data_IF_227142611356
#
_entry.id   IF_227142611356
#
_cell.length_a   1.000
_cell.length_b   1.000
_cell.length_c   1.000
_cell.angle_alpha   90.00
_cell.angle_beta   90.00
_cell.angle_gamma   90.00
#
_symmetry.space_group_name_H-M   'P 1'
#
loop_
_entity.id
_entity.type
_entity.pdbx_description
1 polymer ?
#
# COMPACT_ATOMS: atom_id res chain seq x y z
N UNK A 1 -54.90 -47.84 -15.69
CA UNK A 1 -54.87 -47.00 -14.74
C UNK A 1 -53.08 -47.04 -13.95
N UNK A 2 -52.52 -48.66 -14.03
CA UNK A 2 -51.21 -48.52 -12.99
C UNK A 2 -50.40 -47.54 -13.54
N UNK A 3 -49.87 -47.52 -15.11
CA UNK A 3 -48.45 -47.11 -15.65
C UNK A 3 -49.13 -44.90 -15.73
N UNK A 4 -50.06 -44.49 -15.52
CA UNK A 4 -50.21 -42.83 -15.00
C UNK A 4 -50.29 -42.87 -13.96
N UNK A 5 -50.58 -43.23 -13.15
CA UNK A 5 -50.14 -43.32 -11.58
C UNK A 5 -48.62 -43.29 -11.14
N UNK A 6 -47.77 -43.94 -11.68
CA UNK A 6 -46.48 -44.40 -11.38
C UNK A 6 -45.97 -43.00 -12.25
N UNK A 7 -46.26 -42.64 -13.44
CA UNK A 7 -45.46 -41.35 -13.86
C UNK A 7 -45.86 -40.11 -13.12
N UNK A 8 -46.95 -39.82 -12.81
CA UNK A 8 -47.52 -38.20 -11.92
C UNK A 8 -47.01 -38.47 -10.64
N UNK A 9 -46.38 -40.18 -10.32
CA UNK A 9 -45.64 -39.99 -8.52
C UNK A 9 -43.95 -39.39 -9.21
N UNK A 10 -43.57 -40.13 -9.98
CA UNK A 10 -42.62 -39.50 -10.61
C UNK A 10 -41.76 -37.91 -11.20
N UNK A 11 -43.01 -37.72 -11.56
CA UNK A 11 -43.11 -36.39 -11.79
C UNK A 11 -43.25 -35.81 -10.51
N UNK A 12 -43.79 -35.62 -9.72
CA UNK A 12 -44.30 -34.68 -7.95
C UNK A 12 -42.59 -34.98 -7.64
N UNK A 13 -42.27 -35.95 -7.45
CA UNK A 13 -40.73 -36.29 -7.32
C UNK A 13 -39.58 -35.47 -7.74
N UNK A 14 -39.80 -35.82 -9.08
CA UNK A 14 -38.55 -34.57 -9.47
C UNK A 14 -39.42 -33.11 -9.22
N UNK A 15 -39.95 -32.91 -9.78
CA UNK A 15 -40.69 -31.30 -8.98
C UNK A 15 -40.43 -30.92 -7.70
N UNK A 16 -40.29 -32.43 -6.49
CA UNK A 16 -40.03 -31.77 -5.40
C UNK A 16 -38.53 -31.88 -4.97
N UNK A 17 -37.80 -32.58 -6.11
CA UNK A 17 -36.33 -32.66 -5.98
C UNK A 17 -35.89 -31.19 -5.83
N UNK A 18 -36.36 -30.30 -7.30
CA UNK A 18 -36.43 -29.31 -7.84
C UNK A 18 -36.85 -27.78 -6.91
N UNK A 19 -36.86 -28.15 -5.85
CA UNK A 19 -37.23 -26.83 -5.20
C UNK A 19 -36.58 -26.98 -3.39
N UNK A 20 -35.84 -28.43 -3.39
CA UNK A 20 -34.82 -28.34 -2.82
C UNK A 20 -33.40 -28.21 -2.71
N UNK A 21 -33.54 -27.42 -3.89
CA UNK A 21 -32.16 -27.41 -4.51
C UNK A 21 -31.74 -25.72 -4.24
N UNK A 22 -32.51 -25.10 -3.59
CA UNK A 22 -32.36 -23.65 -3.49
C UNK A 22 -31.40 -23.78 -1.92
N UNK A 23 -30.47 -24.19 -1.44
CA UNK A 23 -29.64 -24.21 -0.70
C UNK A 23 -29.46 -22.74 -1.18
N UNK A 24 -29.90 -21.73 -0.48
CA UNK A 24 -29.05 -20.49 -0.36
C UNK A 24 -27.67 -20.45 0.04
N UNK A 25 -27.01 -20.49 -0.65
CA UNK A 25 -25.19 -20.26 -0.42
C UNK A 25 -25.27 -18.71 0.59
N UNK A 26 -25.22 -19.29 1.90
CA UNK A 26 -25.31 -18.28 3.15
C UNK A 26 -23.78 -17.13 2.56
N UNK A 27 -24.16 -16.22 2.86
CA UNK A 27 -22.65 -15.62 2.09
C UNK A 27 -22.57 -15.71 3.48
N UNK A 28 -20.77 -15.77 3.83
CA UNK A 28 -19.90 -16.41 4.85
C UNK A 28 -19.69 -15.05 5.31
N UNK A 29 -19.80 -13.97 4.37
CA UNK A 29 -19.14 -12.56 5.67
C UNK A 29 -20.58 -12.05 6.08
N UNK A 30 -21.80 -11.86 5.54
CA UNK A 30 -22.97 -11.62 6.17
C UNK A 30 -23.40 -11.39 7.45
N UNK A 31 -22.68 -9.76 7.90
CA UNK A 31 -23.38 -9.68 9.26
C UNK A 31 -21.74 -9.69 9.98
N UNK A 32 -20.58 -9.92 9.37
CA UNK A 32 -19.23 -9.75 9.71
C UNK A 32 -18.90 -8.37 10.18
N UNK A 33 -17.85 -8.37 11.57
CA UNK A 33 -17.44 -7.01 11.42
C UNK A 33 -15.77 -6.83 11.34
N UNK A 34 -15.15 -5.99 10.45
CA UNK A 34 -13.71 -5.74 10.53
C UNK A 34 -13.67 -4.29 10.21
N UNK A 35 -11.86 -4.26 10.42
CA UNK A 35 -11.57 -3.04 10.56
C UNK A 35 -10.55 -2.67 9.75
N UNK A 36 -10.59 -0.97 9.47
CA UNK A 36 -9.02 -1.20 8.14
C UNK A 36 -8.04 -0.20 9.55
N UNK A 37 -6.73 -0.80 9.42
CA UNK A 37 -5.92 -0.30 10.80
C UNK A 37 -4.84 0.63 9.71
N UNK A 38 -4.61 1.25 9.26
CA UNK A 38 -3.23 2.23 9.05
C UNK A 38 -2.68 2.76 10.27
N UNK A 39 -1.46 2.23 10.02
CA UNK A 39 -0.24 2.50 10.26
C UNK A 39 -0.17 4.46 10.64
N UNK A 40 -0.25 4.83 9.35
CA UNK A 40 0.36 5.91 8.88
C UNK A 40 -0.75 7.23 8.93
N UNK A 41 -0.56 8.41 9.22
CA UNK A 41 -1.24 9.44 9.03
C UNK A 41 -1.99 9.51 8.00
N UNK A 42 -3.49 10.46 8.26
CA UNK A 42 -4.20 10.09 7.12
C UNK A 42 -3.48 10.97 5.77
N UNK A 43 -3.87 10.69 4.46
CA UNK A 43 -3.30 11.60 3.34
C UNK A 43 -4.37 11.12 2.04
N UNK A 44 -4.30 11.61 1.11
CA UNK A 44 -5.58 11.47 0.09
C UNK A 44 -5.51 10.17 -0.44
N UNK A 45 -4.24 9.03 -0.25
CA UNK A 45 -4.51 7.67 -1.11
C UNK A 45 -4.40 6.90 0.10
N UNK A 46 -4.29 7.35 1.34
CA UNK A 46 -4.83 6.17 2.56
C UNK A 46 -6.52 6.58 2.59
N UNK A 47 -7.06 8.03 2.91
CA UNK A 47 -8.29 7.70 2.58
C UNK A 47 -9.12 7.10 1.45
N UNK A 48 -8.61 7.15 0.28
CA UNK A 48 -9.01 6.59 -0.76
C UNK A 48 -8.88 4.84 -0.26
N UNK A 49 -8.21 4.28 0.02
CA UNK A 49 -8.11 2.82 0.41
C UNK A 49 -8.77 2.88 1.44
N UNK A 50 -9.27 3.55 2.53
CA UNK A 50 -10.25 3.46 3.31
C UNK A 50 -11.40 3.53 3.14
N UNK A 51 -11.77 4.41 2.21
CA UNK A 51 -13.58 4.42 1.55
C UNK A 51 -13.35 3.03 0.60
N UNK A 52 -12.51 2.48 -0.13
CA UNK A 52 -12.58 1.32 -0.63
C UNK A 52 -12.75 0.10 -0.28
N UNK A 53 -12.03 0.09 1.17
CA UNK A 53 -12.24 -0.81 2.21
C UNK A 53 -13.93 -1.07 2.60
N UNK A 54 -14.02 0.04 2.91
CA UNK A 54 -15.39 0.40 2.96
C UNK A 54 -16.64 -0.18 2.43
N UNK A 55 -16.06 0.37 1.49
CA UNK A 55 -17.55 -0.26 0.17
C UNK A 55 -17.11 -1.43 -0.11
N UNK A 56 -16.16 -1.97 0.01
CA UNK A 56 -16.21 -3.71 -0.54
C UNK A 56 -16.48 -4.59 0.43
N UNK A 57 -16.11 -4.62 2.05
CA UNK A 57 -17.04 -4.48 3.29
C UNK A 57 -18.61 -4.79 3.21
N UNK A 58 -19.27 -3.32 2.64
CA UNK A 58 -20.52 -3.25 2.64
C UNK A 58 -21.14 -4.20 1.34
N UNK A 59 -20.22 -4.26 0.28
CA UNK A 59 -20.52 -5.28 -0.82
C UNK A 59 -20.60 -6.70 -0.50
N UNK A 60 -19.92 -6.85 0.20
CA UNK A 60 -19.59 -8.46 1.06
C UNK A 60 -20.69 -8.52 2.35
N UNK A 61 -21.43 -7.72 2.84
CA UNK A 61 -22.69 -8.01 3.44
C UNK A 61 -21.74 -7.85 5.07
N UNK A 62 -20.83 -6.86 4.85
CA UNK A 62 -19.98 -6.76 6.12
C UNK A 62 -20.32 -5.45 6.74
N UNK A 63 -20.19 -5.19 8.23
CA UNK A 63 -19.54 -3.65 8.26
C UNK A 63 -18.28 -3.65 8.53
N UNK A 64 -17.82 -2.38 8.52
CA UNK A 64 -16.79 -1.72 8.64
C UNK A 64 -16.59 -0.57 9.39
N UNK A 65 -15.19 -0.36 10.28
CA UNK A 65 -14.79 0.89 10.79
C UNK A 65 -13.09 1.28 9.83
N UNK A 66 -12.69 2.24 10.09
CA UNK A 66 -11.27 2.83 9.65
C UNK A 66 -10.71 3.64 10.89
N UNK A 67 -9.69 3.04 11.54
CA UNK A 67 -8.18 3.48 11.96
C UNK A 67 -7.12 3.95 11.39
N UNK A 68 -6.43 5.48 11.82
CA UNK A 68 -5.87 5.72 11.22
C UNK A 68 -4.85 6.04 12.53
N UNK A 69 -3.18 5.41 12.78
CA UNK A 69 -2.21 5.40 14.12
C UNK A 69 -1.30 6.66 13.87
N UNK A 70 -1.21 7.66 12.95
CA UNK A 70 -0.59 8.61 12.80
C UNK A 70 0.92 8.49 13.26
N UNK A 71 1.48 7.05 12.47
CA UNK A 71 2.77 6.61 12.73
C UNK A 71 3.33 6.29 14.31
N UNK A 72 2.22 6.12 14.91
CA UNK A 72 2.06 5.11 16.57
C UNK A 72 2.55 3.84 16.73
N UNK A 73 3.45 3.35 16.71
CA UNK A 73 3.35 1.73 17.25
C UNK A 73 2.20 1.60 18.51
N UNK A 74 2.48 2.50 19.29
CA UNK A 74 1.48 1.74 20.39
C UNK A 74 0.13 2.02 19.95
N UNK A 75 -0.16 3.06 19.18
CA UNK A 75 -1.54 3.49 18.52
C UNK A 75 -2.12 2.02 17.76
N UNK A 76 -1.16 1.88 16.53
CA UNK A 76 -0.95 0.87 16.13
C UNK A 76 -1.37 -0.96 16.57
N UNK A 77 -0.93 -1.51 17.49
CA UNK A 77 -0.87 -2.27 18.23
C UNK A 77 -1.96 -2.20 19.37
N UNK A 78 -2.56 -1.04 19.91
CA UNK A 78 -3.57 -1.06 20.52
C UNK A 78 -5.10 -0.77 19.63
N UNK A 79 -4.86 -0.69 18.92
CA UNK A 79 -6.26 -0.45 18.09
C UNK A 79 -6.34 -1.87 17.58
N UNK A 80 -5.59 -2.82 16.99
CA UNK A 80 -5.88 -4.44 16.68
C UNK A 80 -6.37 -5.27 17.91
N UNK A 81 -5.26 -4.69 19.06
CA UNK A 81 -6.07 -5.34 20.06
C UNK A 81 -7.30 -5.30 20.34
N UNK A 82 -7.55 -4.34 20.80
CA UNK A 82 -8.88 -3.41 20.72
C UNK A 82 -9.88 -4.40 20.14
N UNK A 83 -9.88 -4.41 18.61
CA UNK A 83 -10.85 -4.82 17.67
C UNK A 83 -10.61 -6.40 18.15
N UNK A 84 -9.75 -7.14 18.62
CA UNK A 84 -10.05 -8.60 18.73
C UNK A 84 -10.95 -8.72 19.99
N UNK A 85 -10.41 -7.41 21.16
CA UNK A 85 -11.19 -7.64 22.55
C UNK A 85 -13.03 -7.19 22.29
N UNK A 86 -13.41 -6.51 21.35
CA UNK A 86 -14.41 -5.87 20.94
C UNK A 86 -15.04 -6.65 20.00
N UNK A 87 -14.61 -7.67 19.86
CA UNK A 87 -15.32 -8.58 18.82
C UNK A 87 -15.61 -8.38 17.50
N UNK A 88 -14.84 -7.89 16.85
CA UNK A 88 -14.31 -7.76 15.13
C UNK A 88 -13.93 -9.20 14.72
N UNK A 89 -14.16 -9.65 13.94
CA UNK A 89 -14.49 -10.72 13.24
C UNK A 89 -12.65 -10.87 12.26
N UNK A 90 -12.03 -9.99 12.07
CA UNK A 90 -10.69 -9.48 11.68
C UNK A 90 -10.41 -8.45 11.07
N UNK A 91 -9.34 -7.82 11.03
CA UNK A 91 -9.02 -6.58 10.89
C UNK A 91 -7.96 -6.68 9.12
N UNK A 92 -7.81 -5.33 8.25
CA UNK A 92 -6.82 -5.65 7.28
C UNK A 92 -6.12 -4.58 8.38
N UNK A 93 -4.77 -4.42 8.45
CA UNK A 93 -3.49 -4.34 8.93
C UNK A 93 -2.82 -2.97 8.35
N UNK A 94 -2.00 -2.02 8.06
CA UNK A 94 -1.17 -1.62 6.82
C UNK A 94 -0.35 -1.02 7.39
N UNK A 95 1.47 -0.95 7.25
CA UNK A 95 2.47 -0.34 7.13
C UNK A 95 2.47 -0.59 8.35
N UNK A 96 2.74 -1.60 9.56
CA UNK A 96 3.03 -1.85 10.99
C UNK A 96 4.22 -1.76 10.65
N UNK A 97 5.03 -1.90 11.68
CA UNK A 97 7.06 -2.33 12.27
C UNK A 97 7.30 -3.25 11.95
N UNK A 98 8.15 -3.44 11.29
CA UNK A 98 8.94 -4.47 11.15
C UNK A 98 9.37 -5.60 12.21
N UNK A 99 9.84 -4.39 13.23
CA UNK A 99 10.30 -5.09 14.09
C UNK A 99 9.86 -5.69 15.13
N UNK A 100 8.30 -5.44 14.89
CA UNK A 100 7.81 -6.44 15.82
C UNK A 100 6.50 -6.66 15.72
N UNK A 101 6.22 -6.90 14.29
CA UNK A 101 5.14 -6.67 13.76
C UNK A 101 4.74 -8.34 13.70
N UNK A 102 5.60 -9.55 13.80
CA UNK A 102 5.37 -10.80 13.88
C UNK A 102 5.18 -11.42 15.22
N UNK A 103 6.01 -10.64 16.20
CA UNK A 103 5.82 -11.42 17.36
C UNK A 103 4.72 -11.23 17.89
N UNK A 104 4.29 -9.55 17.69
CA UNK A 104 2.78 -9.08 18.20
C UNK A 104 1.84 -10.04 17.81
N UNK A 105 1.62 -9.88 16.32
CA UNK A 105 0.27 -10.33 15.65
C UNK A 105 0.32 -11.72 16.02
N UNK A 106 1.49 -12.93 16.43
CA UNK A 106 1.47 -13.99 16.73
C UNK A 106 0.92 -14.07 18.00
N UNK A 107 0.98 -13.30 18.99
CA UNK A 107 0.31 -13.52 19.88
C UNK A 107 -0.88 -13.05 19.61
N UNK A 108 -1.58 -11.92 19.19
CA UNK A 108 -2.77 -12.04 18.82
C UNK A 108 -3.73 -13.23 18.33
N UNK A 109 -3.21 -13.83 17.33
CA UNK A 109 -3.59 -15.03 17.25
C UNK A 109 -3.65 -16.40 17.93
N UNK A 110 -2.35 -16.43 18.72
CA UNK A 110 -2.92 -17.40 19.82
C UNK A 110 -3.88 -17.15 20.68
N UNK A 111 -4.28 -15.94 21.14
CA UNK A 111 -4.75 -15.20 22.01
C UNK A 111 -6.28 -14.98 21.65
N UNK A 112 -6.51 -15.13 20.15
CA UNK A 112 -7.94 -14.82 19.72
C UNK A 112 -8.10 -15.61 18.50
N UNK A 113 -7.81 -17.06 18.22
CA UNK A 113 -7.96 -17.78 17.46
C UNK A 113 -9.33 -17.54 16.48
N UNK A 114 -10.27 -16.77 16.76
CA UNK A 114 -11.22 -16.59 15.87
C UNK A 114 -11.06 -15.29 14.78
N UNK A 115 -10.39 -14.00 15.47
CA UNK A 115 -9.95 -13.33 14.76
C UNK A 115 -8.97 -13.48 13.70
N UNK A 116 -9.49 -12.91 12.46
CA UNK A 116 -9.03 -13.01 11.18
C UNK A 116 -8.08 -11.71 11.20
N UNK A 117 -6.87 -11.75 10.69
CA UNK A 117 -5.77 -10.63 10.52
C UNK A 117 -5.44 -11.00 8.83
N UNK A 118 -5.69 -9.73 7.63
CA UNK A 118 -4.82 -9.64 6.48
C UNK A 118 -3.85 -8.69 7.02
N UNK A 119 -2.89 -8.35 6.32
CA UNK A 119 -1.81 -7.29 6.38
C UNK A 119 -1.59 -6.96 4.97
N UNK A 120 -1.03 -5.24 4.45
CA UNK A 120 -0.87 -4.87 3.76
C UNK A 120 0.08 -4.31 3.54
N UNK A 121 1.03 -4.32 2.73
CA UNK A 121 2.65 -3.52 2.78
C UNK A 121 3.30 -3.62 4.39
N UNK A 122 2.82 -4.54 4.86
CA UNK A 122 3.52 -4.85 6.53
C UNK A 122 4.52 -6.51 6.57
N UNK A 123 5.38 -5.56 6.43
CA UNK A 123 6.94 -6.85 6.76
C UNK A 123 6.84 -7.48 8.01
N UNK A 124 7.01 -8.98 7.98
CA UNK A 124 7.57 -9.80 9.32
C UNK A 124 8.46 -10.26 9.01
N UNK A 125 9.27 -9.72 10.22
CA UNK A 125 10.64 -9.90 10.74
C UNK A 125 10.94 -10.93 12.56
N UNK A 126 11.74 -12.05 12.12
CA UNK A 126 11.62 -12.76 13.37
C UNK A 126 12.99 -11.44 14.44
N UNK A 127 13.24 -11.91 15.52
CA UNK A 127 14.10 -11.16 16.77
C UNK A 127 15.60 -11.34 15.87
N UNK A 128 15.74 -11.95 14.97
CA UNK A 128 16.94 -12.38 14.11
C UNK A 128 17.04 -11.49 13.07
N UNK A 129 15.86 -11.03 12.48
CA UNK A 129 16.26 -10.46 11.49
C UNK A 129 15.73 -10.77 10.06
N UNK A 130 14.96 -11.65 9.95
CA UNK A 130 14.72 -12.89 9.39
C UNK A 130 13.52 -12.26 8.99
N UNK A 131 12.66 -12.42 7.41
CA UNK A 131 11.53 -12.58 6.83
C UNK A 131 11.26 -13.82 7.11
N UNK A 132 10.14 -13.68 7.71
CA UNK A 132 9.44 -14.56 8.53
C UNK A 132 7.52 -14.49 8.00
N UNK A 133 6.53 -15.53 8.16
CA UNK A 133 5.17 -15.73 7.76
C UNK A 133 4.93 -16.06 8.92
N UNK A 134 3.47 -15.69 9.65
CA UNK A 134 2.39 -16.11 10.46
C UNK A 134 0.97 -16.82 9.78
N UNK A 135 1.45 -18.32 10.56
CA UNK A 135 0.32 -19.04 10.24
C UNK A 135 -0.82 -18.50 10.22
N UNK A 136 -1.88 -18.31 9.50
CA UNK A 136 -3.32 -17.63 9.84
C UNK A 136 -3.19 -16.38 9.59
N UNK A 137 -2.25 -15.82 8.95
CA UNK A 137 -2.23 -14.08 8.51
C UNK A 137 -1.80 -14.32 6.94
N UNK A 138 -2.97 -13.46 6.30
CA UNK A 138 -2.51 -13.05 4.95
C UNK A 138 -2.43 -11.41 4.62
N UNK A 139 -1.05 -12.31 3.98
CA UNK A 139 0.06 -10.81 3.33
C UNK A 139 -0.35 -10.61 2.08
N UNK A 140 -0.26 -9.50 1.57
CA UNK A 140 -0.14 -8.65 0.80
C UNK A 140 1.05 -7.80 0.55
N UNK A 141 1.63 -7.75 -0.58
CA UNK A 141 2.52 -6.42 -1.39
C UNK A 141 2.55 -6.39 -2.60
N UNK A 142 2.38 -4.97 -2.36
CA UNK A 142 3.03 -4.33 -4.02
C UNK A 142 4.50 -4.96 -4.68
N UNK A 143 4.40 -4.66 -5.40
CA UNK A 143 5.79 -5.07 -6.22
C UNK A 143 6.47 -3.77 -6.51
N UNK A 144 6.56 -3.02 -5.39
CA UNK A 144 7.30 -1.83 -5.01
C UNK A 144 8.86 -1.67 -6.11
N UNK A 145 9.49 -3.07 -5.88
CA UNK A 145 10.66 -2.58 -6.68
C UNK A 145 10.63 -2.51 -8.29
N UNK A 146 9.39 -3.17 -8.84
CA UNK A 146 8.71 -2.93 -10.35
C UNK A 146 8.72 -2.01 -10.45
N UNK A 147 7.74 -0.75 -9.81
CA UNK A 147 6.61 0.12 -9.74
C UNK A 147 8.19 1.00 -9.74
N UNK A 148 8.91 1.33 -8.70
CA UNK A 148 10.17 1.98 -9.07
C UNK A 148 11.20 1.97 -10.39
N UNK A 149 11.26 0.72 -11.10
CA UNK A 149 11.79 0.38 -11.90
C UNK A 149 11.42 1.52 -12.98
N UNK A 150 10.16 0.90 -13.38
CA UNK A 150 9.12 1.50 -14.42
C UNK A 150 9.50 2.98 -14.26
N UNK A 151 9.53 3.57 -13.48
CA UNK A 151 8.92 5.34 -13.11
C UNK A 151 10.62 5.68 -13.85
N UNK A 152 12.18 4.61 -13.30
CA UNK A 152 13.26 4.65 -13.79
C UNK A 152 13.36 4.49 -15.73
N UNK A 153 12.78 4.02 -15.58
CA UNK A 153 12.54 3.67 -17.48
C UNK A 153 11.35 4.55 -17.85
N UNK A 154 11.12 5.90 -17.49
CA UNK A 154 10.14 6.56 -17.69
C UNK A 154 11.07 7.57 -17.95
N UNK A 155 11.98 7.90 -17.18
CA UNK A 155 12.73 9.47 -16.74
C UNK A 155 13.99 8.63 -18.17
N UNK A 156 14.42 7.58 -17.91
CA UNK A 156 15.25 7.16 -19.29
C UNK A 156 14.63 7.63 -20.72
N UNK A 157 13.46 7.45 -20.83
CA UNK A 157 12.74 7.80 -21.97
C UNK A 157 12.77 9.25 -22.35
N UNK A 158 12.80 9.99 -21.53
CA UNK A 158 12.62 11.45 -21.60
C UNK A 158 14.03 11.64 -22.39
N UNK A 159 15.16 10.90 -21.90
CA UNK A 159 16.63 11.74 -22.47
C UNK A 159 17.32 10.42 -23.50
N UNK A 160 16.96 10.35 -24.40
CA UNK A 160 17.17 9.01 -25.48
C UNK A 160 18.69 9.21 -25.91
N UNK A 161 18.82 10.41 -26.38
CA UNK A 161 20.40 10.79 -26.30
C UNK A 161 21.16 10.78 -25.16
N UNK A 162 21.28 10.71 -24.06
CA UNK A 162 22.39 10.44 -23.01
C UNK A 162 22.01 8.71 -22.86
N UNK A 163 21.10 8.15 -23.30
CA UNK A 163 21.05 6.74 -23.15
C UNK A 163 21.92 6.31 -24.50
N UNK A 164 21.70 6.75 -25.35
CA UNK A 164 22.29 6.36 -26.19
C UNK A 164 23.66 6.83 -26.79
N UNK A 165 24.07 7.82 -26.02
CA UNK A 165 25.82 8.18 -25.57
C UNK A 165 26.47 7.42 -24.36
N UNK A 166 25.50 6.07 -23.74
CA UNK A 166 25.75 5.78 -22.16
C UNK A 166 26.05 6.77 -21.25
N UNK A 167 25.52 7.88 -21.44
CA UNK A 167 26.04 8.95 -20.30
C UNK A 167 24.49 8.73 -19.06
N UNK A 168 24.96 8.99 -17.97
CA UNK A 168 24.26 8.86 -16.94
C UNK A 168 23.08 10.05 -17.03
N UNK A 169 21.72 9.88 -16.85
CA UNK A 169 20.67 10.59 -16.12
C UNK A 169 21.01 10.99 -14.64
N UNK A 170 21.15 12.03 -14.43
CA UNK A 170 20.82 12.75 -13.32
C UNK A 170 19.61 13.16 -12.71
N UNK A 171 19.77 12.55 -11.15
CA UNK A 171 18.07 12.46 -10.22
C UNK A 171 18.12 13.05 -9.15
N UNK A 172 17.42 13.89 -8.63
CA UNK A 172 17.33 14.54 -7.46
C UNK A 172 16.29 13.46 -6.90
N UNK A 173 16.68 12.30 -6.05
CA UNK A 173 15.72 11.50 -5.50
C UNK A 173 15.19 11.77 -4.30
N UNK A 174 14.21 11.83 -4.07
CA UNK A 174 12.91 11.64 -2.84
C UNK A 174 12.80 10.56 -2.63
N UNK A 175 13.30 10.48 -1.55
CA UNK A 175 13.11 8.78 -0.47
C UNK A 175 13.49 8.91 1.25
N UNK A 176 12.80 8.43 1.63
CA UNK A 176 13.48 8.13 3.02
C UNK A 176 13.74 5.95 2.99
N UNK A 177 15.08 6.05 3.47
CA UNK A 177 15.09 4.66 4.22
C UNK A 177 14.74 4.58 5.50
N UNK A 178 14.24 2.77 5.38
CA UNK A 178 14.07 2.68 6.76
C UNK A 178 12.48 3.33 7.37
N UNK A 179 11.85 3.75 6.98
CA UNK A 179 10.70 4.58 7.39
C UNK A 179 9.51 3.61 7.14
N UNK A 180 9.40 3.17 5.96
CA UNK A 180 8.63 1.94 5.64
C UNK A 180 9.21 1.16 4.81
N UNK A 181 8.50 -0.18 4.88
CA UNK A 181 9.39 -1.27 4.10
C UNK A 181 8.98 -1.25 2.47
N UNK A 182 7.77 -0.69 2.34
CA UNK A 182 7.32 0.07 0.48
C UNK A 182 8.68 0.58 0.68
N UNK A 183 8.92 1.91 1.03
CA UNK A 183 9.68 2.99 0.31
C UNK A 183 11.59 2.12 0.02
N UNK A 184 11.60 0.90 1.03
CA UNK A 184 12.62 0.08 1.10
C UNK A 184 12.97 -0.58 -0.51
N UNK A 185 11.66 -1.28 0.06
CA UNK A 185 11.83 -2.22 -1.46
C UNK A 185 11.50 -1.19 -3.22
N UNK A 186 11.35 0.06 -3.07
CA UNK A 186 11.42 0.88 -4.14
C UNK A 186 12.68 1.00 -4.47
N UNK A 187 13.51 1.04 -3.31
CA UNK A 187 15.07 1.37 -3.68
C UNK A 187 15.59 0.41 -3.95
N UNK A 188 15.54 -0.93 -3.97
CA UNK A 188 15.89 -1.91 -5.05
C UNK A 188 15.80 -2.07 -5.86
N UNK A 189 14.58 -0.88 -6.19
CA UNK A 189 14.29 -1.11 -8.07
C UNK A 189 15.08 0.09 -8.48
N UNK A 190 15.00 1.06 -7.63
CA UNK A 190 15.94 2.41 -8.53
C UNK A 190 17.43 1.86 -8.47
N UNK A 191 18.33 1.72 -7.41
CA UNK A 191 19.12 1.24 -6.89
C UNK A 191 19.88 0.13 -8.20
N UNK A 192 19.24 -0.47 -8.86
CA UNK A 192 19.63 -1.44 -9.89
C UNK A 192 20.15 -0.88 -11.02
N UNK A 193 18.97 1.04 -11.58
CA UNK A 193 19.78 1.69 -12.56
C UNK A 193 20.82 2.18 -12.30
N UNK A 194 20.81 2.67 -11.18
CA UNK A 194 22.28 3.30 -10.52
C UNK A 194 23.47 2.70 -10.70
N UNK A 195 23.32 1.09 -10.05
CA UNK A 195 24.58 0.07 -10.18
C UNK A 195 25.09 -0.03 -11.43
N UNK A 196 23.82 -0.39 -12.48
CA UNK A 196 24.17 -0.75 -13.84
C UNK A 196 24.69 0.99 -14.73
N UNK A 197 24.82 1.66 -14.24
CA UNK A 197 25.37 3.47 -14.60
C UNK A 197 24.21 4.02 -15.67
N UNK A 198 23.66 3.62 -15.81
CA UNK A 198 22.14 4.48 -16.42
C UNK A 198 21.73 5.46 -15.54
N UNK A 199 21.32 5.29 -14.05
CA UNK A 199 21.77 7.15 -13.80
C UNK A 199 22.40 7.46 -12.37
N UNK A 200 22.44 8.42 -11.95
CA UNK A 200 23.54 9.08 -11.05
C UNK A 200 22.58 9.68 -9.79
N UNK A 201 22.08 9.52 -8.88
CA UNK A 201 21.56 10.11 -8.11
C UNK A 201 22.33 11.63 -7.72
N UNK A 202 22.17 12.73 -7.68
CA UNK A 202 23.17 14.18 -7.17
C UNK A 202 22.77 14.13 -5.93
N UNK A 203 21.72 14.30 -5.40
CA UNK A 203 21.25 14.53 -4.14
C UNK A 203 19.93 13.71 -3.64
N UNK A 204 19.84 12.93 -2.15
CA UNK A 204 18.76 12.25 -1.77
C UNK A 204 17.93 13.31 -0.73
N UNK A 205 16.27 13.17 -0.54
CA UNK A 205 16.44 14.41 0.07
C UNK A 205 14.61 13.42 0.72
N UNK A 206 14.61 14.11 1.50
CA UNK A 206 13.34 13.04 2.36
C UNK A 206 12.71 14.44 3.33
N UNK A 207 11.49 14.52 3.66
CA UNK A 207 10.29 15.39 4.99
C UNK A 207 11.22 15.05 6.08
N UNK A 208 11.06 16.38 6.26
CA UNK A 208 11.50 16.56 8.11
C UNK A 208 10.38 16.02 9.21
N UNK A 209 9.23 16.72 8.87
CA UNK A 209 7.99 16.02 9.47
C UNK A 209 6.99 15.41 8.70
N UNK A 210 7.03 14.06 9.09
CA UNK A 210 5.83 13.08 8.51
C UNK A 210 4.56 13.26 8.48
N UNK A 211 3.76 14.27 9.70
CA UNK A 211 2.35 14.90 10.07
C UNK A 211 2.13 15.50 8.58
N UNK A 212 2.81 16.14 8.27
CA UNK A 212 3.24 17.35 7.10
C UNK A 212 4.39 17.01 6.57
N UNK A 213 3.90 16.01 6.05
CA UNK A 213 4.75 15.33 4.84
C UNK A 213 5.20 16.52 3.34
N UNK A 214 4.25 17.06 2.94
CA UNK A 214 3.91 17.46 2.12
C UNK A 214 4.63 19.31 2.04
N UNK A 215 4.21 19.76 3.26
CA UNK A 215 4.73 21.38 3.11
C UNK A 215 5.97 20.95 3.37
N UNK A 216 6.73 20.16 4.22
CA UNK A 216 7.84 19.65 5.03
C UNK A 216 9.05 19.49 3.80
N UNK A 217 8.26 18.41 2.88
CA UNK A 217 8.57 18.32 1.93
C UNK A 217 9.24 19.26 0.68
N UNK A 218 8.64 20.42 0.70
CA UNK A 218 8.38 21.37 -0.40
C UNK A 218 9.56 22.23 0.25
N UNK A 219 9.77 22.81 1.16
CA UNK A 219 10.82 23.69 1.72
C UNK A 219 11.97 22.95 1.55
N UNK A 220 12.15 21.63 1.90
CA UNK A 220 13.80 20.84 1.88
C UNK A 220 13.75 21.19 0.05
N UNK A 221 12.51 20.72 -0.93
CA UNK A 221 13.28 20.85 -2.31
C UNK A 221 13.52 21.88 -2.94
N UNK A 222 13.01 23.16 -2.25
CA UNK A 222 13.73 24.61 -2.51
C UNK A 222 14.77 24.84 -2.29
N UNK A 223 15.28 24.48 -0.96
CA UNK A 223 16.50 24.49 -0.39
C UNK A 223 17.23 23.88 -1.73
N UNK A 224 17.68 22.64 -2.04
CA UNK A 224 17.97 21.98 -2.78
C UNK A 224 17.87 22.63 -4.34
N UNK A 225 16.79 22.39 -4.64
CA UNK A 225 16.63 23.51 -6.20
C UNK A 225 17.18 24.69 -6.18
N UNK A 226 17.59 25.26 -5.03
CA UNK A 226 18.45 26.56 -5.12
C UNK A 226 19.92 26.60 -5.26
N UNK A 227 20.67 25.04 -5.35
CA UNK A 227 21.16 24.83 -4.82
C UNK A 227 22.33 24.58 -6.82
N UNK A 228 21.32 24.12 -7.42
CA UNK A 228 21.72 23.66 -8.78
C UNK A 228 21.62 24.17 -9.64
N UNK A 229 22.68 24.58 -10.86
CA UNK A 229 21.91 25.18 -11.81
C UNK A 229 21.30 24.64 -12.71
N UNK A 230 20.70 24.91 -13.79
CA UNK A 230 20.12 24.61 -15.42
C UNK A 230 21.21 23.46 -15.69
N UNK A 231 20.32 21.98 -15.71
CA UNK A 231 21.06 20.94 -16.24
C UNK A 231 21.68 19.93 -15.56
N UNK A 232 22.17 20.42 -14.21
CA UNK A 232 22.47 19.82 -13.79
C UNK A 232 21.85 18.45 -12.58
N UNK A 233 20.27 18.56 -12.82
CA UNK A 233 19.48 18.35 -12.44
C UNK A 233 18.57 17.49 -13.74
N UNK A 234 18.37 15.98 -14.54
CA UNK A 234 17.59 15.93 -15.09
C UNK A 234 16.42 15.48 -14.72
N UNK A 235 16.04 14.92 -13.84
CA UNK A 235 14.54 14.36 -13.49
C UNK A 235 14.94 14.50 -12.12
N UNK A 236 13.31 14.33 -11.17
CA UNK A 236 13.09 13.97 -9.67
C UNK A 236 12.33 12.90 -9.81
N UNK A 237 12.92 12.00 -9.07
CA UNK A 237 12.20 10.48 -9.17
C UNK A 237 11.49 10.27 -7.67
N UNK A 238 10.28 10.23 -7.39
CA UNK A 238 9.85 10.52 -5.94
C UNK A 238 9.58 8.82 -5.43
N UNK A 239 9.34 8.38 -4.15
CA UNK A 239 8.85 7.31 -3.93
C UNK A 239 7.46 7.28 -3.79
N UNK A 240 6.85 8.62 -3.36
CA UNK A 240 5.33 8.87 -2.84
C UNK A 240 4.62 9.67 -3.25
N UNK A 241 3.43 9.81 -3.60
CA UNK A 241 2.87 10.83 -4.35
C UNK A 241 2.83 11.90 -3.14
N UNK A 242 2.50 12.11 -1.85
CA UNK A 242 2.46 13.16 -1.15
C UNK A 242 3.49 13.52 -1.14
N UNK A 243 4.74 12.95 -0.99
CA UNK A 243 6.10 13.49 -1.30
C UNK A 243 6.18 14.69 -2.46
N UNK A 244 5.81 14.34 -3.75
CA UNK A 244 5.37 14.76 -4.91
C UNK A 244 4.63 15.62 -5.04
N UNK A 245 3.83 15.49 -4.06
CA UNK A 245 2.73 17.32 -4.40
C UNK A 245 4.10 18.09 -3.70
N UNK A 246 4.52 18.14 -2.30
CA UNK A 246 5.38 18.92 -1.64
C UNK A 246 6.60 19.51 -3.13
N UNK A 247 7.41 18.73 -3.86
CA UNK A 247 7.90 19.06 -4.36
C UNK A 247 7.71 19.51 -5.49
N UNK A 248 6.07 19.08 -6.33
CA UNK A 248 5.90 20.07 -7.26
C UNK A 248 5.47 21.29 -7.10
N UNK A 249 5.15 21.42 -5.82
CA UNK A 249 4.92 23.14 -5.17
C UNK A 249 6.34 23.72 -5.35
N UNK A 250 7.05 23.34 -4.97
CA UNK A 250 8.60 23.59 -4.52
C UNK A 250 8.94 24.11 -6.24
N UNK A 251 9.25 23.32 -7.49
CA UNK A 251 8.97 23.51 -8.56
C UNK A 251 8.44 24.65 -9.40
N UNK A 252 7.18 24.53 -8.72
CA UNK A 252 6.70 26.02 -8.93
C UNK A 252 6.50 27.33 -8.64
N UNK A 253 6.88 27.15 -7.46
CA UNK A 253 7.82 28.45 -6.88
C UNK A 253 9.10 29.22 -7.25
N UNK A 254 9.82 28.04 -7.83
CA UNK A 254 10.88 28.32 -7.91
C UNK A 254 11.22 28.85 -9.56
N UNK A 255 10.02 28.15 -10.54
CA UNK A 255 9.89 28.44 -11.99
C UNK A 255 10.69 27.59 -12.56
N UNK A 256 10.81 26.22 -11.81
CA UNK A 256 11.62 24.90 -12.13
C UNK A 256 10.55 24.35 -13.59
N UNK A 257 11.47 23.56 -14.39
CA UNK A 257 10.53 22.95 -15.05
C UNK A 257 10.85 21.24 -15.54
N UNK A 258 11.78 20.50 -13.94
CA UNK A 258 12.37 19.11 -14.06
C UNK A 258 11.55 18.52 -14.27
N UNK A 259 11.43 17.64 -14.78
CA UNK A 259 10.42 16.46 -14.86
C UNK A 259 10.42 15.61 -13.14
N UNK A 260 9.06 15.32 -12.99
CA UNK A 260 8.75 14.74 -11.89
C UNK A 260 8.13 13.39 -12.27
N UNK A 261 8.58 12.25 -11.62
CA UNK A 261 7.88 10.80 -11.71
C UNK A 261 7.73 10.63 -9.92
N UNK A 262 6.49 9.72 -9.69
CA UNK A 262 6.14 9.44 -8.71
C UNK A 262 5.76 8.22 -8.41
N UNK A 263 5.40 7.44 -7.76
CA UNK A 263 4.47 5.89 -7.23
C UNK A 263 2.97 6.85 -6.84
N UNK A 264 2.33 5.83 -6.94
CA UNK A 264 1.01 5.99 -6.48
C UNK A 264 0.08 7.50 -7.70
N UNK A 265 -0.96 7.45 -6.96
CA UNK A 265 -1.82 8.66 -8.00
C UNK A 265 -2.79 9.58 -6.82
N UNK A 266 -2.80 10.91 -7.39
CA UNK A 266 -3.70 11.68 -6.68
C UNK A 266 -4.33 12.37 -7.43
N UNK A 267 -5.07 13.14 -6.92
CA UNK A 267 -5.45 14.23 -7.81
C UNK A 267 -5.39 15.31 -8.51
N UNK A 268 -4.06 15.83 -8.17
CA UNK A 268 -3.22 16.47 -8.54
C UNK A 268 -2.47 15.84 -9.46
N UNK A 269 -2.12 14.89 -9.61
CA UNK A 269 -1.31 14.38 -10.80
C UNK A 269 -2.15 13.76 -11.89
N UNK A 270 -3.70 13.83 -11.92
CA UNK A 270 -4.11 13.95 -13.35
C UNK A 270 -4.25 15.45 -13.41
#
# INVERSE_FOLDING_TARGET
MKKRTVALVLAALLVAVSFTSCVSLKNPTQGKKVAYIMYMAPSQIFELWADSFEKSAQKLGMSADTFFCNDSDEEWRSRIELCAQEGYDGVVVSHGGETYAWSFLSDIIERYPNFKIATFDTFFKDDEGNTRTIDGVVQFFQRDSGLAAVLVEEILSMYPEKTANKERVNILKVQEEGYIAAFDRREVGYKLYETVGKIRTVETIAPSDHLDAVESIKEVAKDVLCKYEDGEIDAIWCCYDAYAQGVYQALKECGSSIPLVSVDISNIDI
#
